data_IF_376039274946
#
_entry.id   IF_376039274946
#
_cell.length_a   1.000
_cell.length_b   1.000
_cell.length_c   1.000
_cell.angle_alpha   90.00
_cell.angle_beta   90.00
_cell.angle_gamma   90.00
#
_symmetry.space_group_name_H-M   'P 1'
#
loop_
_entity.id
_entity.type
_entity.pdbx_description
1 polymer ?
#
# COMPACT_ATOMS: atom_id res chain seq x y z
N UNK A 1 -21.38 -27.74 -7.22
CA UNK A 1 -21.15 -26.55 -5.84
C UNK A 1 -19.78 -25.53 -6.88
N UNK A 2 -19.56 -24.59 -7.09
CA UNK A 2 -18.69 -24.04 -7.61
C UNK A 2 -18.29 -22.38 -7.70
N UNK A 3 -17.04 -21.82 -7.20
CA UNK A 3 -16.38 -20.73 -7.07
C UNK A 3 -16.07 -20.42 -5.64
N UNK A 4 -14.94 -21.16 -5.06
CA UNK A 4 -13.73 -20.34 -4.13
C UNK A 4 -12.65 -20.70 -5.40
N UNK A 5 -12.46 -20.40 -6.53
CA UNK A 5 -11.55 -20.09 -7.20
C UNK A 5 -10.80 -18.94 -7.36
N UNK A 6 -10.08 -18.59 -6.23
CA UNK A 6 -8.85 -17.14 -6.94
C UNK A 6 -9.40 -16.13 -6.62
N UNK A 7 -10.17 -15.68 -5.49
CA UNK A 7 -10.65 -14.03 -5.22
C UNK A 7 -9.26 -13.18 -5.16
N UNK A 8 -8.02 -14.32 -4.32
CA UNK A 8 -6.98 -13.47 -3.82
C UNK A 8 -5.97 -13.10 -4.85
N UNK A 9 -5.99 -13.82 -6.02
CA UNK A 9 -5.51 -13.76 -7.16
C UNK A 9 -5.75 -12.91 -8.08
N UNK A 10 -7.53 -12.51 -7.99
CA UNK A 10 -8.40 -11.51 -8.67
C UNK A 10 -8.26 -10.02 -8.21
N UNK A 11 -8.04 -10.32 -6.68
CA UNK A 11 -7.78 -8.69 -6.06
C UNK A 11 -6.57 -8.26 -6.90
N UNK A 12 -5.56 -9.15 -6.57
CA UNK A 12 -4.46 -8.85 -6.77
C UNK A 12 -3.86 -8.33 -8.13
N UNK A 13 -4.23 -9.41 -9.01
CA UNK A 13 -4.25 -8.97 -10.51
C UNK A 13 -5.50 -7.75 -10.70
N UNK A 14 -6.32 -7.22 -10.09
CA UNK A 14 -7.23 -5.84 -10.36
C UNK A 14 -6.15 -4.59 -9.74
N UNK A 15 -5.56 -5.17 -9.00
CA UNK A 15 -4.79 -4.33 -8.18
C UNK A 15 -3.24 -3.71 -8.82
N UNK A 16 -2.61 -4.70 -9.79
CA UNK A 16 -1.81 -4.22 -10.55
C UNK A 16 -2.16 -3.65 -11.75
N UNK A 17 -3.26 -4.36 -12.21
CA UNK A 17 -3.58 -3.61 -13.31
C UNK A 17 -3.93 -2.15 -13.22
N UNK A 18 -5.13 -1.71 -12.21
CA UNK A 18 -5.35 -0.28 -12.01
C UNK A 18 -4.09 1.06 -11.24
N UNK A 19 -3.12 0.14 -10.81
CA UNK A 19 -1.69 0.95 -10.86
C UNK A 19 -0.92 1.38 -11.69
N UNK A 20 -0.30 2.32 -11.65
CA UNK A 20 0.65 2.93 -11.85
C UNK A 20 1.77 3.39 -10.99
N UNK A 21 2.82 2.08 -11.04
CA UNK A 21 3.88 2.51 -9.75
C UNK A 21 5.17 3.00 -10.11
N UNK A 22 5.48 4.02 -9.23
CA UNK A 22 6.78 4.68 -9.53
C UNK A 22 8.04 4.28 -9.02
N UNK A 23 8.92 4.33 -10.22
CA UNK A 23 10.03 3.47 -10.74
C UNK A 23 10.82 4.60 -10.83
N UNK A 24 11.88 5.16 -10.44
CA UNK A 24 12.34 6.44 -10.30
C UNK A 24 13.27 6.45 -11.92
N UNK A 25 13.48 5.20 -12.11
CA UNK A 25 14.35 5.14 -13.51
C UNK A 25 13.16 5.56 -14.93
N UNK A 26 12.03 5.68 -14.53
CA UNK A 26 10.80 6.52 -15.45
C UNK A 26 11.19 7.99 -15.49
N UNK A 27 11.29 8.61 -16.77
CA UNK A 27 11.38 9.86 -16.96
C UNK A 27 10.21 10.55 -18.07
N UNK A 28 9.89 9.24 -18.86
CA UNK A 28 8.84 10.30 -19.39
C UNK A 28 7.20 9.03 -18.87
N UNK A 29 6.55 9.77 -19.86
CA UNK A 29 4.81 8.97 -19.84
C UNK A 29 5.20 7.71 -20.82
N UNK A 30 6.05 7.44 -21.54
CA UNK A 30 6.02 6.32 -22.29
C UNK A 30 6.70 5.10 -21.02
N UNK A 31 8.08 5.64 -20.49
CA UNK A 31 8.62 4.71 -19.29
C UNK A 31 7.62 4.30 -18.29
N UNK A 32 7.08 5.04 -17.85
CA UNK A 32 6.05 4.55 -16.90
C UNK A 32 4.98 3.66 -17.16
N UNK A 33 4.28 3.43 -18.46
CA UNK A 33 4.11 2.70 -19.16
C UNK A 33 4.45 1.05 -19.59
N UNK A 34 5.62 1.59 -19.84
CA UNK A 34 6.46 0.14 -20.52
C UNK A 34 6.77 -0.61 -19.10
N UNK A 35 7.85 0.37 -17.89
CA UNK A 35 7.62 -0.40 -16.66
C UNK A 35 6.89 -1.06 -16.25
N UNK A 36 5.62 -0.35 -16.02
CA UNK A 36 4.65 -1.25 -15.28
C UNK A 36 4.11 -2.60 -16.27
N UNK A 37 4.18 -2.38 -17.57
CA UNK A 37 4.00 -3.21 -18.27
C UNK A 37 4.87 -4.87 -18.00
N UNK A 38 5.85 -4.24 -17.84
CA UNK A 38 7.15 -5.49 -17.13
C UNK A 38 6.66 -5.58 -16.06
N UNK A 39 6.57 -5.11 -15.09
CA UNK A 39 5.91 -5.48 -13.81
C UNK A 39 4.51 -6.43 -13.60
N UNK A 40 3.99 -6.10 -14.86
CA UNK A 40 2.57 -6.93 -14.80
C UNK A 40 3.53 -8.08 -15.30
N UNK A 41 3.80 -8.46 -15.85
CA UNK A 41 4.20 -9.64 -16.74
C UNK A 41 5.47 -10.67 -16.22
N UNK A 42 5.51 -9.74 -15.35
CA UNK A 42 6.96 -10.42 -13.95
C UNK A 42 6.73 -10.89 -12.84
N UNK A 43 6.87 -12.27 -13.06
CA UNK A 43 6.36 -13.62 -11.95
C UNK A 43 7.41 -13.16 -10.75
N UNK A 44 8.61 -12.46 -11.02
CA UNK A 44 9.50 -12.29 -10.20
C UNK A 44 10.85 -11.20 -10.26
N UNK A 45 11.28 -11.30 -8.97
CA UNK A 45 12.22 -9.88 -9.21
C UNK A 45 13.07 -10.02 -10.03
N UNK A 46 14.03 -11.40 -10.44
CA UNK A 46 14.57 -11.67 -11.56
C UNK A 46 14.19 -11.77 -12.81
N UNK A 47 13.39 -12.02 -13.06
CA UNK A 47 12.39 -11.11 -14.32
C UNK A 47 12.25 -9.83 -14.62
N UNK A 48 11.71 -9.15 -13.62
CA UNK A 48 11.74 -7.89 -13.90
C UNK A 48 12.84 -7.16 -14.10
N UNK A 49 14.19 -7.70 -13.03
CA UNK A 49 15.00 -6.87 -13.35
C UNK A 49 15.83 -7.29 -14.60
N UNK A 50 15.87 -8.59 -15.64
CA UNK A 50 16.31 -8.66 -16.65
C UNK A 50 15.40 -7.85 -17.35
N UNK A 51 14.23 -7.78 -17.76
CA UNK A 51 13.41 -6.90 -18.78
C UNK A 51 14.06 -5.58 -18.79
N UNK A 52 14.01 -5.23 -17.17
CA UNK A 52 14.50 -3.66 -17.43
C UNK A 52 15.96 -3.01 -17.86
N UNK A 53 16.63 -4.26 -17.43
CA UNK A 53 17.99 -3.64 -17.88
C UNK A 53 18.59 -4.07 -19.21
N UNK A 54 17.40 -4.90 -19.96
CA UNK A 54 17.86 -5.01 -21.60
C UNK A 54 17.17 -3.12 -22.07
N UNK A 55 16.46 -2.16 -21.49
CA UNK A 55 16.20 -1.30 -21.67
C UNK A 55 17.12 -0.33 -21.12
N UNK A 56 17.69 -0.44 -19.94
CA UNK A 56 17.74 0.66 -19.01
C UNK A 56 19.27 -0.03 -18.11
N UNK A 57 20.02 -1.00 -19.27
CA UNK A 57 21.66 -1.39 -18.14
C UNK A 57 22.05 -0.86 -16.75
N UNK A 58 21.90 0.59 -17.03
CA UNK A 58 22.96 1.01 -16.32
C UNK A 58 22.06 1.82 -14.62
N UNK A 59 21.01 0.86 -14.36
CA UNK A 59 19.94 1.66 -13.28
C UNK A 59 20.76 1.02 -11.99
N UNK A 60 20.42 1.57 -10.73
CA UNK A 60 21.05 0.74 -9.71
C UNK A 60 19.89 -0.39 -9.28
N UNK A 61 20.90 -1.61 -8.96
CA UNK A 61 19.82 -2.98 -8.59
C UNK A 61 19.45 -2.46 -7.09
N UNK A 62 19.86 -2.05 -5.95
CA UNK A 62 19.17 -2.29 -4.80
C UNK A 62 17.86 -1.37 -5.13
N UNK A 63 18.18 -0.24 -5.85
CA UNK A 63 16.65 1.06 -5.59
C UNK A 63 15.78 0.50 -6.58
N UNK A 64 15.80 -0.65 -7.72
CA UNK A 64 15.22 -1.09 -8.58
C UNK A 64 14.21 -2.38 -7.42
N UNK A 65 15.34 -3.03 -6.22
CA UNK A 65 14.59 -4.10 -5.80
C UNK A 65 13.86 -3.33 -4.77
N UNK A 66 13.44 -2.41 -3.95
CA UNK A 66 12.85 -1.19 -3.31
C UNK A 66 11.75 -0.88 -4.03
N UNK A 67 11.80 -1.04 -5.15
CA UNK A 67 10.37 -0.37 -5.82
C UNK A 67 9.93 -1.45 -6.31
N UNK A 68 10.36 -2.73 -7.28
CA UNK A 68 9.56 -3.79 -7.14
C UNK A 68 8.95 -4.54 -5.66
N UNK A 69 9.76 -4.62 -4.63
CA UNK A 69 8.80 -4.88 -3.61
C UNK A 69 7.83 -3.87 -2.84
N UNK A 70 8.14 -2.65 -3.17
CA UNK A 70 7.14 -1.92 -2.55
C UNK A 70 5.87 -1.93 -3.27
N UNK A 71 6.18 -2.36 -4.67
CA UNK A 71 4.90 -2.33 -5.88
C UNK A 71 4.19 -3.74 -5.60
N UNK A 72 5.31 -4.80 -5.12
CA UNK A 72 4.09 -6.40 -4.76
C UNK A 72 4.02 -6.06 -3.54
N UNK A 73 4.38 -5.47 -2.52
CA UNK A 73 3.36 -5.29 -1.25
C UNK A 73 2.40 -4.55 -1.09
N UNK A 74 1.97 -3.05 -2.11
CA UNK A 74 1.12 -2.40 -2.51
C UNK A 74 0.08 -3.42 -2.45
N UNK A 75 0.38 -4.43 -3.82
CA UNK A 75 -0.74 -5.20 -4.33
C UNK A 75 -1.19 -6.11 -3.02
N UNK A 76 -0.81 -6.55 -2.39
CA UNK A 76 -0.28 -7.92 -1.50
C UNK A 76 -1.48 -7.57 -0.29
N UNK A 77 -1.09 -5.99 -0.12
CA UNK A 77 -1.46 -5.16 1.36
C UNK A 77 -3.12 -4.75 0.89
N UNK A 78 -3.31 -4.17 -0.51
CA UNK A 78 -4.68 -4.04 -1.11
C UNK A 78 -5.56 -5.11 -1.28
N UNK A 79 -5.08 -6.56 -1.64
CA UNK A 79 -5.57 -7.56 -1.51
C UNK A 79 -6.43 -8.11 -0.30
N UNK A 80 -5.45 -7.57 0.90
CA UNK A 80 -5.79 -7.98 1.99
C UNK A 80 -6.83 -7.00 2.68
N UNK A 81 -6.89 -5.41 1.90
CA UNK A 81 -8.13 -4.77 2.17
C UNK A 81 -9.40 -5.02 1.93
N UNK A 82 -9.40 -5.69 0.62
CA UNK A 82 -10.83 -6.09 0.09
C UNK A 82 -10.97 -7.61 0.82
N UNK A 83 -10.23 -8.57 1.19
CA UNK A 83 -10.33 -9.71 2.16
C UNK A 83 -11.18 -9.15 3.52
N UNK A 84 -10.39 -7.96 4.13
CA UNK A 84 -10.80 -7.61 5.03
C UNK A 84 -11.99 -6.82 5.13
N UNK A 85 -12.44 -5.39 4.23
CA UNK A 85 -13.96 -5.49 3.51
C UNK A 85 -14.56 -6.08 3.52
N UNK A 86 -14.35 -7.39 2.91
CA UNK A 86 -16.08 -8.89 3.15
C UNK A 86 -16.03 -9.15 3.97
N UNK A 87 -15.18 -8.99 5.18
CA UNK A 87 -15.64 -9.49 6.27
C UNK A 87 -15.93 -8.56 7.61
N UNK A 88 -16.15 -7.47 7.16
CA UNK A 88 -16.49 -6.19 8.45
C UNK A 88 -17.29 -5.65 9.38
N UNK A 89 -18.66 -7.02 8.93
CA UNK A 89 -19.23 -7.29 10.29
C UNK A 89 -19.21 -8.37 10.76
N UNK A 90 -17.87 -9.61 10.60
CA UNK A 90 -17.03 -10.12 11.80
C UNK A 90 -16.15 -9.21 12.03
N UNK A 91 -15.90 -8.54 11.61
CA UNK A 91 -14.51 -7.71 12.37
C UNK A 91 -14.78 -6.09 11.71
N UNK A 92 -15.81 -5.86 12.57
CA UNK A 92 -15.82 -4.25 12.60
C UNK A 92 -14.87 -3.56 13.01
N UNK A 93 -13.79 -3.58 13.57
CA UNK A 93 -12.50 -2.99 13.72
C UNK A 93 -11.29 -3.30 13.21
N UNK A 94 -10.34 -2.94 12.94
CA UNK A 94 -9.61 -3.23 12.31
C UNK A 94 -7.82 -2.21 13.11
N UNK A 95 -6.65 -3.04 13.46
CA UNK A 95 -5.55 -2.72 13.72
C UNK A 95 -4.41 -2.32 12.87
N UNK A 96 -3.65 -1.52 12.91
CA UNK A 96 -2.49 -1.56 12.59
C UNK A 96 -1.35 -1.88 13.50
N UNK A 97 -0.68 -2.82 12.76
CA UNK A 97 0.30 -3.43 13.59
C UNK A 97 1.43 -3.17 12.73
N UNK A 98 2.78 -2.65 13.58
CA UNK A 98 4.08 -3.10 13.09
C UNK A 98 5.02 -4.02 13.36
N UNK A 99 5.78 -4.57 12.06
CA UNK A 99 6.73 -5.59 12.53
C UNK A 99 8.09 -5.13 13.42
N UNK A 100 8.20 -5.54 14.76
CA UNK A 100 9.37 -4.71 15.50
C UNK A 100 10.54 -5.27 15.14
N UNK A 101 10.81 -5.85 14.06
CA UNK A 101 12.33 -6.48 13.83
C UNK A 101 13.30 -5.74 13.17
N UNK A 102 12.49 -4.65 12.62
CA UNK A 102 13.38 -3.69 12.36
C UNK A 102 13.16 -2.47 12.38
N UNK A 103 13.87 -1.31 11.96
CA UNK A 103 14.00 0.26 12.19
C UNK A 103 13.11 0.72 11.43
N UNK A 104 11.83 1.39 12.15
CA UNK A 104 10.96 2.38 11.59
C UNK A 104 10.90 3.78 11.80
N UNK A 105 10.21 4.74 11.51
CA UNK A 105 10.36 6.06 11.75
C UNK A 105 9.59 6.32 13.10
N UNK A 106 9.98 6.74 13.91
CA UNK A 106 9.77 7.18 15.30
C UNK A 106 8.15 7.40 14.95
N UNK A 107 7.94 8.39 14.52
CA UNK A 107 6.46 9.18 13.47
C UNK A 107 5.31 8.15 13.87
N UNK A 108 6.09 6.72 13.34
CA UNK A 108 5.11 5.38 13.16
C UNK A 108 4.66 4.69 14.31
N UNK A 109 5.14 5.37 15.46
CA UNK A 109 4.78 4.67 16.86
C UNK A 109 3.32 5.91 17.20
N UNK A 110 2.57 6.83 16.36
CA UNK A 110 1.55 7.31 16.61
C UNK A 110 0.40 6.00 15.97
N UNK A 111 0.45 5.48 14.76
CA UNK A 111 -0.51 4.49 14.50
C UNK A 111 0.35 2.97 14.69
N UNK A 112 1.29 2.73 15.37
CA UNK A 112 1.25 1.21 15.84
C UNK A 112 0.20 1.03 17.00
N UNK A 113 -0.35 0.14 16.41
CA UNK A 113 -1.52 -0.87 17.41
C UNK A 113 -2.87 0.15 17.74
N UNK A 114 -2.84 1.09 16.69
CA UNK A 114 -4.36 1.74 17.03
C UNK A 114 -5.18 0.79 16.34
N UNK A 115 -6.42 1.45 16.93
CA UNK A 115 -7.79 0.53 16.23
C UNK A 115 -8.51 1.10 16.18
N UNK A 116 -8.94 1.58 14.85
CA UNK A 116 -10.11 1.58 13.90
C UNK A 116 -11.43 1.47 13.64
N UNK A 117 -12.52 1.84 13.56
CA UNK A 117 -13.58 1.26 12.83
C UNK A 117 -13.22 0.80 11.58
N UNK A 118 -14.04 -0.33 10.95
CA UNK A 118 -13.25 -0.71 9.12
C UNK A 118 -14.05 0.12 8.56
N UNK A 119 -14.74 1.30 8.68
CA UNK A 119 -16.11 2.24 8.10
C UNK A 119 -15.32 3.23 7.97
N UNK A 120 -14.44 3.60 8.87
CA UNK A 120 -13.70 4.63 8.35
C UNK A 120 -12.59 5.13 7.08
N UNK A 121 -12.96 6.49 7.14
CA UNK A 121 -12.81 7.03 5.33
C UNK A 121 -11.13 6.96 5.80
N UNK A 122 -10.69 6.93 7.00
CA UNK A 122 -9.40 7.44 7.48
C UNK A 122 -8.57 5.79 6.71
N UNK A 123 -8.94 4.78 6.58
CA UNK A 123 -8.40 3.88 5.74
C UNK A 123 -8.52 3.88 4.22
N UNK A 124 -8.88 4.99 3.60
CA UNK A 124 -8.40 5.44 2.20
C UNK A 124 -7.25 6.43 2.04
N UNK A 125 -6.51 6.42 3.54
CA UNK A 125 -5.05 7.54 2.99
C UNK A 125 -4.12 6.62 3.93
N UNK A 126 -4.30 5.83 5.11
CA UNK A 126 -3.55 5.51 6.22
C UNK A 126 -3.52 3.45 5.79
N UNK A 127 -4.08 2.84 5.05
CA UNK A 127 -4.09 1.63 5.02
C UNK A 127 -2.86 1.70 4.47
N UNK A 128 -1.79 0.84 5.05
CA UNK A 128 -0.41 0.29 4.33
C UNK A 128 -0.18 -0.28 2.86
N UNK A 129 0.90 -0.43 2.05
CA UNK A 129 1.75 1.05 2.44
C UNK A 129 2.02 2.60 2.38
N UNK A 130 2.23 2.85 3.53
CA UNK A 130 2.66 4.48 3.72
C UNK A 130 3.46 5.11 3.75
N UNK A 131 4.46 4.45 3.59
CA UNK A 131 6.13 4.74 3.18
C UNK A 131 6.88 3.80 2.65
N UNK A 132 8.03 4.17 1.88
CA UNK A 132 9.01 3.05 1.06
C UNK A 132 9.99 2.36 2.40
N UNK A 133 9.14 0.74 2.15
CA UNK A 133 9.80 0.14 3.46
C UNK A 133 8.50 -0.19 4.71
N UNK A 134 7.85 0.15 4.30
CA UNK A 134 6.44 -0.19 5.29
C UNK A 134 6.52 -1.28 5.66
N UNK A 135 6.84 -1.84 6.78
CA UNK A 135 6.69 -2.91 7.61
C UNK A 135 5.04 -3.39 8.06
N UNK A 136 4.10 -2.20 8.34
CA UNK A 136 2.94 -2.85 8.89
C UNK A 136 2.04 -3.30 8.24
N UNK A 137 0.70 -3.83 8.86
CA UNK A 137 -0.25 -4.68 8.47
C UNK A 137 -1.32 -4.41 9.42
N UNK A 138 -1.90 -4.92 8.43
CA UNK A 138 -3.97 -5.06 9.15
C UNK A 138 -4.60 -6.13 9.86
N UNK A 139 -4.44 -5.90 11.23
CA UNK A 139 -5.19 -7.05 12.34
C UNK A 139 -6.76 -6.81 11.93
N UNK A 140 -7.68 -8.14 11.43
CA UNK A 140 -8.92 -8.24 12.14
C UNK A 140 -9.24 -8.17 14.00
N UNK A 141 -10.32 -6.78 13.78
CA UNK A 141 -10.69 -7.12 15.24
C UNK A 141 -11.96 -7.20 15.20
N UNK A 142 -13.00 -8.71 16.47
CA UNK A 142 -13.97 -8.57 16.85
C UNK A 142 -14.65 -7.50 17.83
N UNK A 143 -15.51 -6.96 17.84
CA UNK A 143 -16.25 -5.94 19.22
C UNK A 143 -15.74 -5.80 20.12
N UNK A 144 -16.29 -7.78 20.63
CA UNK A 144 -15.52 -7.38 22.26
C UNK A 144 -14.66 -7.69 21.99
N UNK A 145 -13.12 -8.04 21.75
CA UNK A 145 -11.92 -7.84 21.63
C UNK A 145 -11.54 -6.04 21.96
N UNK A 146 -12.29 -5.48 21.70
CA UNK A 146 -12.01 -3.74 21.74
C UNK A 146 -13.10 -2.79 22.32
N UNK A 147 -13.77 -3.46 22.92
CA UNK A 147 -15.05 -3.10 24.18
C UNK A 147 -14.21 -2.26 25.43
N UNK A 148 -13.01 -2.26 25.57
CA UNK A 148 -12.60 -1.63 26.57
C UNK A 148 -11.05 -0.06 26.20
N UNK A 149 -11.67 -0.32 24.85
CA UNK A 149 -10.73 0.51 23.79
C UNK A 149 -10.79 1.92 23.94
N UNK A 150 -10.30 3.08 24.35
CA UNK A 150 -10.06 4.48 24.30
C UNK A 150 -10.26 5.00 22.59
N UNK A 151 -11.60 4.81 21.50
CA UNK A 151 -11.79 5.26 20.58
C UNK A 151 -11.07 6.44 20.09
N UNK A 152 -11.62 7.29 20.84
CA UNK A 152 -11.56 9.03 20.94
C UNK A 152 -9.92 9.02 21.10
N UNK A 153 -9.22 8.37 21.90
CA UNK A 153 -7.51 8.32 22.22
C UNK A 153 -6.92 7.88 20.53
N UNK A 154 -7.75 6.92 20.23
CA UNK A 154 -6.95 6.20 18.89
C UNK A 154 -6.94 7.15 17.65
N UNK A 155 -8.38 7.73 17.69
CA UNK A 155 -8.55 9.09 17.05
C UNK A 155 -7.61 10.14 16.86
N UNK A 156 -7.30 10.45 17.91
CA UNK A 156 -6.51 11.79 18.56
C UNK A 156 -4.73 11.50 17.91
N UNK A 157 -4.63 9.81 17.87
CA UNK A 157 -3.08 9.36 17.43
C UNK A 157 -3.10 9.55 16.02
N UNK A 158 -3.94 8.84 15.48
CA UNK A 158 -4.73 9.16 14.12
C UNK A 158 -4.23 10.29 13.25
N UNK A 159 -5.09 11.54 13.80
CA UNK A 159 -4.69 12.82 13.59
C UNK A 159 -3.55 13.52 14.12
N UNK A 160 -2.60 13.11 14.77
CA UNK A 160 -1.51 13.33 15.24
C UNK A 160 -0.22 12.55 14.49
N UNK A 161 -0.66 11.71 13.90
CA UNK A 161 0.40 11.03 12.72
C UNK A 161 0.37 11.96 11.30
N UNK A 162 -1.00 11.90 11.19
CA UNK A 162 -1.29 12.82 9.88
C UNK A 162 -0.92 14.25 9.75
N UNK A 163 -0.63 14.95 11.08
CA UNK A 163 -0.41 16.60 11.24
C UNK A 163 1.38 16.33 11.58
N UNK A 164 2.00 15.03 11.09
CA UNK A 164 3.61 15.45 11.44
C UNK A 164 3.76 15.17 9.76
N UNK A 165 5.33 15.88 9.44
CA UNK A 165 5.80 16.28 8.96
C UNK A 165 6.14 15.21 7.92
N UNK A 166 7.20 13.90 8.72
CA UNK A 166 7.05 12.81 7.98
C UNK A 166 6.13 12.28 7.17
N UNK A 167 4.68 12.49 7.73
CA UNK A 167 3.49 12.24 6.53
C UNK A 167 3.09 13.18 5.74
N UNK A 168 3.51 14.33 5.72
CA UNK A 168 3.47 15.35 4.87
C UNK A 168 4.48 14.92 3.74
N UNK A 169 5.68 14.72 3.97
CA UNK A 169 6.42 14.41 3.07
C UNK A 169 6.07 12.65 2.29
N UNK A 170 5.62 11.91 2.79
CA UNK A 170 5.36 10.62 2.41
C UNK A 170 3.95 10.98 1.69
N UNK A 171 3.15 11.32 1.71
CA UNK A 171 1.94 12.21 0.52
C UNK A 171 2.53 12.80 -0.34
N UNK A 172 3.35 13.39 -0.32
CA UNK A 172 4.15 14.37 -1.34
C UNK A 172 4.90 13.45 -2.28
N UNK A 173 4.95 12.14 -2.23
CA UNK A 173 5.78 11.46 -2.47
C UNK A 173 5.00 9.72 -3.14
N UNK A 174 3.69 10.32 -3.01
CA UNK A 174 2.91 9.48 -3.69
C UNK A 174 2.00 8.10 -2.95
N UNK A 175 2.66 8.39 -1.29
CA UNK A 175 2.10 7.17 0.15
C UNK A 175 0.66 8.13 -0.15
N UNK A 176 0.31 7.87 1.32
CA UNK A 176 -0.73 7.98 1.88
C UNK A 176 -2.21 7.86 1.37
N UNK A 177 -2.42 6.80 0.02
CA UNK A 177 -3.26 6.68 -0.18
C UNK A 177 -3.23 5.09 -0.93
N UNK A 178 -4.67 4.60 -0.71
CA UNK A 178 -4.76 3.12 -0.19
C UNK A 178 -5.15 2.70 -1.64
N UNK A 179 -4.19 2.13 -2.47
CA UNK A 179 -4.20 1.90 -4.11
C UNK A 179 -4.90 0.45 -4.21
N UNK A 180 -5.83 0.09 -3.55
CA UNK A 180 -6.84 -0.99 -3.69
C UNK A 180 -8.03 -0.31 -4.06
N UNK A 181 -8.62 1.03 -4.11
CA UNK A 181 -9.50 1.82 -4.31
C UNK A 181 -9.76 2.34 -5.36
N UNK A 182 -10.50 2.11 -6.59
CA UNK A 182 -9.70 2.24 -8.10
C UNK A 182 -10.21 3.52 -8.00
N UNK A 183 -11.07 4.55 -7.52
CA UNK A 183 -10.87 5.78 -8.11
C UNK A 183 -9.66 6.43 -7.23
N UNK A 184 -9.42 6.13 -6.02
CA UNK A 184 -7.80 6.57 -5.49
C UNK A 184 -6.87 6.21 -6.30
N UNK A 185 -6.44 5.01 -6.63
CA UNK A 185 -5.68 4.70 -7.58
C UNK A 185 -5.16 5.54 -9.13
N UNK A 186 -6.48 5.88 -9.43
CA UNK A 186 -6.68 6.50 -10.79
C UNK A 186 -6.63 8.19 -10.62
N UNK A 187 -7.08 8.57 -9.28
CA UNK A 187 -6.47 10.22 -9.07
C UNK A 187 -4.38 10.15 -8.80
N UNK A 188 -4.24 9.25 -8.20
CA UNK A 188 -3.06 9.30 -8.28
C UNK A 188 -2.11 8.67 -9.26
N UNK A 189 -2.28 7.96 -10.04
CA UNK A 189 -1.83 7.55 -11.16
C UNK A 189 -2.01 8.96 -12.36
N UNK A 190 -2.79 9.39 -12.76
CA UNK A 190 -3.13 11.18 -13.19
C UNK A 190 -2.21 12.17 -12.80
N UNK A 191 -2.02 12.67 -11.15
CA UNK A 191 -1.11 12.92 -10.81
C UNK A 191 0.08 12.46 -10.75
N UNK A 192 0.77 11.65 -11.02
CA UNK A 192 1.89 10.95 -10.86
C UNK A 192 2.04 11.60 -12.61
N UNK A 193 1.25 10.95 -13.61
CA UNK A 193 1.53 11.69 -15.01
C UNK A 193 2.00 12.83 -15.17
N UNK A 194 1.28 13.57 -14.65
CA UNK A 194 1.32 15.07 -14.72
C UNK A 194 2.54 15.56 -14.06
N UNK A 195 3.23 15.09 -13.40
CA UNK A 195 4.35 15.27 -12.47
C UNK A 195 5.58 14.99 -13.48
N UNK A 196 5.67 14.16 -14.33
CA UNK A 196 6.44 13.65 -14.79
C UNK A 196 6.81 14.98 -15.95
#
# INVERSE_FOLDING_TARGET
MSFQYNTFDTAYSEIININLFRFHIAKTKEDVYIINELFRKSSSFSNFKNAIFELFPNYDIQSLQNEYSYAVNACLLGSTYWRLKGKSKLFPYWRIDTIRDREYPVEFDLIDGIILSSDLDAWNSIFPPNFSGDISYVTPCMAHEVDHIDHHLMNERLKQFQSTTFWKECTLKGFGINRAIIELANKENEQYLLSL
#
